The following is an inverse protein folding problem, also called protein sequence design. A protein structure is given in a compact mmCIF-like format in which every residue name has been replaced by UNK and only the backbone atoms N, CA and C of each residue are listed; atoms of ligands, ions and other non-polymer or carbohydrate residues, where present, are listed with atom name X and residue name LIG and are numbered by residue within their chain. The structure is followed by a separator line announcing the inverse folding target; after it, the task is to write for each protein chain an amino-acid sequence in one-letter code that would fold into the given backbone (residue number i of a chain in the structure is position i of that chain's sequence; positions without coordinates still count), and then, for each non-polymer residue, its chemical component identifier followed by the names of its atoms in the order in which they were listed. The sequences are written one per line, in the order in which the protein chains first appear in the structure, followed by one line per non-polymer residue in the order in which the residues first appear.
data_IF_527322568198
#
_entry.id   IF_527322568198
#
_cell.length_a   1.000
_cell.length_b   1.000
_cell.length_c   1.000
_cell.angle_alpha   90.00
_cell.angle_beta   90.00
_cell.angle_gamma   90.00
#
_symmetry.space_group_name_H-M   'P 1'
#
loop_
_entity.id
_entity.type
_entity.pdbx_description
1 polymer ?
#
# COMPACT_ATOMS: atom_id res chain seq x y z
N UNK A 1 -100.94 49.80 -46.33
CA UNK A 1 -99.65 50.42 -45.64
C UNK A 1 -98.91 49.21 -44.16
N UNK A 2 -97.86 49.23 -43.91
CA UNK A 2 -96.87 48.29 -42.77
C UNK A 2 -97.83 47.15 -42.26
N UNK A 3 -97.21 46.38 -41.43
CA UNK A 3 -96.54 45.86 -41.00
C UNK A 3 -95.79 44.05 -41.57
N UNK A 4 -94.52 44.38 -41.17
CA UNK A 4 -93.26 44.67 -40.30
C UNK A 4 -92.27 43.51 -40.55
N UNK A 5 -90.84 43.87 -40.49
CA UNK A 5 -89.46 43.04 -40.61
C UNK A 5 -89.29 41.97 -39.25
N UNK A 6 -89.55 40.66 -39.49
CA UNK A 6 -89.40 39.45 -38.53
C UNK A 6 -87.73 39.98 -38.66
N UNK A 7 -87.20 39.86 -37.75
CA UNK A 7 -86.22 40.33 -37.36
C UNK A 7 -85.57 38.19 -37.24
N UNK A 8 -84.42 38.11 -37.74
CA UNK A 8 -84.16 36.66 -37.74
C UNK A 8 -82.65 36.91 -36.52
N UNK A 9 -82.99 36.69 -35.23
CA UNK A 9 -82.11 36.84 -34.70
C UNK A 9 -81.25 35.31 -34.57
N UNK A 10 -79.84 35.10 -35.35
CA UNK A 10 -79.42 33.84 -35.18
C UNK A 10 -78.24 33.56 -34.05
N UNK A 11 -79.44 32.56 -33.75
CA UNK A 11 -78.18 32.03 -32.56
C UNK A 11 -77.16 31.20 -32.35
N UNK A 12 -76.17 31.35 -31.96
CA UNK A 12 -75.07 30.58 -32.09
C UNK A 12 -74.87 29.67 -30.98
N UNK A 13 -74.55 28.53 -31.34
CA UNK A 13 -74.29 27.61 -30.24
C UNK A 13 -72.91 27.74 -29.97
N UNK A 14 -72.98 28.13 -28.69
CA UNK A 14 -71.39 27.95 -27.88
C UNK A 14 -70.62 27.06 -27.61
N UNK A 15 -69.44 26.89 -28.06
CA UNK A 15 -68.60 25.36 -28.01
C UNK A 15 -68.86 25.29 -26.46
N UNK A 16 -69.27 23.62 -26.08
CA UNK A 16 -69.27 23.35 -24.85
C UNK A 16 -68.12 22.92 -24.35
N UNK A 17 -66.74 23.38 -23.81
CA UNK A 17 -66.02 23.38 -23.61
C UNK A 17 -66.38 22.06 -22.58
N UNK A 18 -65.43 21.16 -22.80
CA UNK A 18 -66.04 19.37 -22.54
C UNK A 18 -65.35 19.32 -21.05
N UNK A 19 -66.12 18.91 -19.90
CA UNK A 19 -65.72 18.99 -18.70
C UNK A 19 -64.51 17.59 -18.49
N UNK A 20 -64.73 16.97 -19.45
CA UNK A 20 -63.56 15.77 -20.40
C UNK A 20 -62.22 16.19 -20.54
N UNK A 21 -62.07 17.28 -21.52
CA UNK A 21 -60.99 18.34 -22.46
C UNK A 21 -60.34 19.42 -20.75
N UNK A 22 -61.00 19.60 -19.81
CA UNK A 22 -60.42 20.39 -18.75
C UNK A 22 -60.21 19.22 -17.92
N UNK A 23 -60.79 18.06 -17.73
CA UNK A 23 -60.35 16.73 -16.78
C UNK A 23 -58.55 16.31 -17.57
N UNK A 24 -58.78 16.03 -18.82
CA UNK A 24 -57.63 15.49 -19.60
C UNK A 24 -56.29 16.77 -19.60
N UNK A 25 -56.57 17.71 -19.30
CA UNK A 25 -55.53 19.42 -19.40
C UNK A 25 -55.38 18.93 -17.99
N UNK A 26 -55.48 18.88 -17.14
CA UNK A 26 -55.10 18.78 -15.77
C UNK A 26 -54.11 17.49 -15.52
N UNK A 27 -54.77 16.25 -15.84
CA UNK A 27 -53.82 14.86 -15.78
C UNK A 27 -52.60 15.32 -16.61
N UNK A 28 -52.40 15.62 -17.66
CA UNK A 28 -51.65 16.20 -18.40
C UNK A 28 -50.40 16.82 -17.89
N UNK A 29 -51.33 17.79 -17.69
CA UNK A 29 -50.31 18.68 -16.46
C UNK A 29 -49.63 18.66 -15.55
N UNK A 30 -50.37 17.39 -14.70
CA UNK A 30 -49.99 16.72 -13.74
C UNK A 30 -48.23 15.88 -14.32
N UNK A 31 -48.45 15.20 -15.25
CA UNK A 31 -47.44 13.95 -15.22
C UNK A 31 -46.41 14.97 -15.97
N UNK A 32 -46.50 16.41 -16.87
CA UNK A 32 -45.39 17.16 -17.30
C UNK A 32 -44.64 17.40 -15.78
N UNK A 33 -45.46 17.82 -15.09
CA UNK A 33 -44.70 18.13 -13.74
C UNK A 33 -44.17 17.69 -12.94
N UNK A 34 -44.42 16.59 -12.65
CA UNK A 34 -43.83 15.17 -12.15
C UNK A 34 -42.93 14.73 -13.27
N UNK A 35 -42.62 14.60 -14.43
CA UNK A 35 -41.63 14.49 -15.52
C UNK A 35 -40.63 15.91 -15.54
N UNK A 36 -41.09 16.85 -14.92
CA UNK A 36 -40.11 17.88 -14.34
C UNK A 36 -39.37 17.61 -13.21
N UNK A 37 -40.60 17.77 -12.53
CA UNK A 37 -40.02 16.81 -10.82
C UNK A 37 -38.45 15.81 -11.01
N UNK A 38 -39.10 14.98 -11.75
CA UNK A 38 -38.08 14.17 -11.75
C UNK A 38 -36.84 14.14 -12.50
N UNK A 39 -36.83 14.70 -13.54
CA UNK A 39 -35.38 15.42 -14.57
C UNK A 39 -34.79 16.21 -13.55
N UNK A 40 -35.55 17.25 -12.65
CA UNK A 40 -34.51 18.17 -11.66
C UNK A 40 -33.85 17.22 -10.83
N UNK A 41 -34.70 15.91 -10.29
CA UNK A 41 -34.23 15.46 -9.49
C UNK A 41 -33.50 14.56 -9.75
N UNK A 42 -33.25 14.01 -10.90
CA UNK A 42 -31.93 13.14 -11.69
C UNK A 42 -30.50 14.06 -11.55
N UNK A 43 -31.39 15.62 -12.36
CA UNK A 43 -29.54 16.44 -12.48
C UNK A 43 -29.16 16.56 -11.07
N UNK A 44 -29.62 16.94 -10.03
CA UNK A 44 -29.52 17.29 -8.72
C UNK A 44 -28.70 16.16 -8.41
N UNK A 45 -29.09 14.84 -8.29
CA UNK A 45 -28.37 13.95 -7.87
C UNK A 45 -27.26 13.31 -8.49
N UNK A 46 -26.70 13.78 -9.66
CA UNK A 46 -25.43 13.76 -10.56
C UNK A 46 -24.62 14.69 -9.54
N UNK A 47 -25.00 15.71 -9.23
CA UNK A 47 -24.40 16.98 -9.04
C UNK A 47 -24.05 16.58 -7.33
N UNK A 48 -24.76 16.01 -6.47
CA UNK A 48 -24.13 15.30 -5.46
C UNK A 48 -23.25 14.25 -5.01
N UNK A 49 -23.52 13.26 -6.03
CA UNK A 49 -22.84 12.22 -6.37
C UNK A 49 -21.13 13.05 -6.47
N UNK A 50 -21.17 13.81 -7.46
CA UNK A 50 -19.57 14.46 -7.43
C UNK A 50 -19.03 15.46 -6.33
N UNK A 51 -20.25 16.06 -5.92
CA UNK A 51 -19.67 16.66 -4.46
C UNK A 51 -19.25 15.91 -3.46
N UNK A 52 -19.90 14.63 -3.09
CA UNK A 52 -19.07 13.51 -2.36
C UNK A 52 -17.41 12.75 -2.64
N UNK A 53 -17.43 12.99 -3.53
CA UNK A 53 -16.24 12.45 -4.50
C UNK A 53 -15.06 13.38 -4.18
N UNK A 54 -15.47 14.61 -4.41
CA UNK A 54 -14.13 15.63 -4.14
C UNK A 54 -13.92 15.82 -2.87
N UNK A 55 -14.74 16.08 -1.92
CA UNK A 55 -14.68 16.19 -0.24
C UNK A 55 -14.06 14.65 0.23
N UNK A 56 -13.92 13.70 -0.26
CA UNK A 56 -13.31 12.00 0.19
C UNK A 56 -12.05 12.31 -0.41
N UNK A 57 -11.72 13.08 -1.49
CA UNK A 57 -10.17 13.26 -1.76
C UNK A 57 -9.61 13.60 -1.39
N UNK A 58 -10.20 15.24 -0.78
CA UNK A 58 -9.60 16.22 0.26
C UNK A 58 -9.28 15.48 1.00
N UNK A 59 -10.11 14.69 1.74
CA UNK A 59 -9.40 14.11 2.89
C UNK A 59 -8.38 13.36 2.96
N UNK A 60 -8.20 12.39 2.10
CA UNK A 60 -7.30 11.32 1.92
C UNK A 60 -6.14 11.66 1.29
N UNK A 61 -6.28 13.11 0.78
CA UNK A 61 -4.84 13.94 0.41
C UNK A 61 -4.54 14.80 1.69
N UNK A 62 -5.16 15.23 2.63
CA UNK A 62 -5.01 15.62 3.93
C UNK A 62 -4.24 14.86 4.83
N UNK A 63 -4.84 13.28 4.82
CA UNK A 63 -4.28 12.25 5.35
C UNK A 63 -2.92 11.72 5.35
N UNK A 64 -2.93 12.07 3.78
CA UNK A 64 -1.63 11.38 3.25
C UNK A 64 -0.49 12.53 3.82
N UNK A 65 -0.70 13.63 3.57
CA UNK A 65 0.02 14.97 4.23
C UNK A 65 0.54 14.66 4.96
N UNK A 66 -0.39 14.74 6.03
CA UNK A 66 0.05 14.58 7.52
C UNK A 66 0.66 13.12 7.86
N UNK A 67 0.88 12.08 7.44
CA UNK A 67 1.67 11.05 7.88
C UNK A 67 2.64 10.99 6.68
N UNK A 68 2.97 11.69 5.76
CA UNK A 68 4.12 12.21 5.31
C UNK A 68 4.97 13.26 6.17
N UNK A 69 4.16 14.17 6.48
CA UNK A 69 4.95 15.29 7.87
C UNK A 69 5.47 14.43 8.91
N UNK A 70 4.62 13.42 9.52
CA UNK A 70 5.13 12.60 10.92
C UNK A 70 6.20 12.19 10.66
N UNK A 71 6.52 10.83 8.99
CA UNK A 71 7.57 10.34 8.98
C UNK A 71 8.65 11.21 8.69
N UNK A 72 8.79 12.46 8.08
CA UNK A 72 9.46 12.93 7.97
C UNK A 72 10.19 13.64 9.67
N UNK A 73 9.30 14.18 10.47
CA UNK A 73 9.85 14.21 11.81
C UNK A 73 10.72 12.95 12.31
N UNK A 74 9.94 12.01 12.35
CA UNK A 74 10.34 10.62 12.81
C UNK A 74 11.86 10.66 11.91
N UNK A 75 11.90 10.30 10.91
CA UNK A 75 13.05 10.18 9.81
C UNK A 75 14.06 11.09 10.00
N UNK A 76 13.67 12.25 10.86
CA UNK A 76 14.72 13.66 10.95
C UNK A 76 15.16 13.60 12.19
N UNK A 77 14.46 13.37 13.49
CA UNK A 77 14.80 12.41 14.77
C UNK A 77 15.96 11.21 15.17
N UNK A 78 15.52 10.17 13.90
CA UNK A 78 16.61 9.36 13.86
C UNK A 78 17.81 9.63 13.31
N UNK A 79 18.10 10.67 12.26
CA UNK A 79 19.24 10.77 11.55
C UNK A 79 20.04 11.85 12.90
N UNK A 80 18.73 12.71 13.74
CA UNK A 80 19.79 13.36 14.33
C UNK A 80 20.19 12.57 15.52
N UNK A 81 19.43 11.52 15.98
CA UNK A 81 20.11 9.97 16.90
C UNK A 81 21.77 10.17 16.40
N UNK A 82 21.42 9.18 15.21
CA UNK A 82 22.25 8.39 14.46
C UNK A 82 23.93 9.53 14.36
N UNK A 83 23.33 10.68 14.22
CA UNK A 83 24.42 12.02 14.20
C UNK A 83 25.59 11.77 15.36
N UNK A 84 24.79 12.27 16.68
CA UNK A 84 25.27 12.28 18.32
C UNK A 84 26.52 11.48 18.50
N UNK A 85 27.54 12.21 18.78
CA UNK A 85 28.31 11.64 19.49
C UNK A 85 28.36 10.28 20.44
N UNK A 86 27.47 10.03 20.97
CA UNK A 86 27.20 9.31 21.74
C UNK A 86 26.55 7.54 21.01
N UNK A 87 25.79 7.83 20.12
CA UNK A 87 26.09 6.90 19.07
C UNK A 87 27.00 6.56 18.12
N UNK A 88 27.76 7.47 17.53
CA UNK A 88 29.32 7.13 17.18
C UNK A 88 30.57 6.28 18.06
N UNK A 89 30.64 7.07 19.24
CA UNK A 89 31.45 6.65 20.79
C UNK A 89 30.77 5.17 20.70
N UNK A 90 29.51 4.99 21.17
CA UNK A 90 28.96 3.56 21.26
C UNK A 90 29.38 2.38 19.64
N UNK A 91 29.05 2.97 18.64
CA UNK A 91 29.40 2.31 17.57
C UNK A 91 30.91 1.73 17.15
N UNK A 92 32.14 3.10 17.69
CA UNK A 92 33.29 2.70 17.54
C UNK A 92 33.54 1.43 18.81
N UNK A 93 33.11 1.79 20.01
CA UNK A 93 33.31 0.55 20.91
C UNK A 93 33.12 -0.73 20.66
N UNK A 94 31.68 -0.84 20.07
CA UNK A 94 31.41 -2.05 19.84
C UNK A 94 32.09 -2.55 17.95
N UNK A 95 32.21 -1.97 17.67
CA UNK A 95 32.64 -2.51 16.12
C UNK A 95 34.18 -2.14 16.00
N UNK A 96 35.12 -1.53 17.07
CA UNK A 96 36.28 -1.40 16.54
C UNK A 96 36.90 -1.28 17.82
N UNK A 97 36.68 -2.11 19.17
CA UNK A 97 36.70 -1.89 20.16
C UNK A 97 37.65 -0.50 20.55
N UNK A 98 36.87 0.18 20.15
CA UNK A 98 37.96 1.53 20.67
C UNK A 98 37.20 2.38 22.24
N UNK A 99 38.86 2.21 23.02
CA UNK A 99 38.78 2.37 24.45
C UNK A 99 39.15 3.83 24.50
N UNK A 100 38.83 4.92 25.74
CA UNK A 100 38.94 6.19 26.20
C UNK A 100 40.11 5.78 26.89
N UNK A 101 41.37 6.39 26.83
CA UNK A 101 42.68 6.14 27.67
C UNK A 101 42.42 6.45 29.27
N UNK A 102 42.92 4.73 29.94
CA UNK A 102 42.23 4.19 31.21
C UNK A 102 41.63 3.06 31.11
N UNK A 103 41.27 2.62 30.45
CA UNK A 103 40.31 1.26 30.35
C UNK A 103 40.89 0.48 30.50
N UNK A 104 41.12 -0.66 30.68
CA UNK A 104 41.29 -2.13 30.85
C UNK A 104 40.92 -3.38 30.75
N UNK A 105 41.52 -3.80 29.39
CA UNK A 105 40.69 -5.20 28.74
C UNK A 105 41.21 -6.23 29.74
N UNK A 106 40.25 -6.74 29.55
CA UNK A 106 40.65 -8.51 30.46
C UNK A 106 39.82 -9.26 28.93
N UNK A 107 40.59 -10.39 28.72
CA UNK A 107 40.23 -11.13 27.29
C UNK A 107 40.44 -12.35 28.44
N UNK A 108 39.29 -13.15 28.30
CA UNK A 108 39.38 -14.33 28.62
C UNK A 108 39.04 -15.10 27.54
N UNK A 109 40.25 -16.16 27.64
CA UNK A 109 40.46 -17.18 26.57
C UNK A 109 39.90 -18.09 27.08
N UNK A 110 38.66 -18.51 26.94
CA UNK A 110 38.14 -20.16 26.67
C UNK A 110 38.82 -20.87 25.68
N UNK A 111 39.07 -21.56 26.24
CA UNK A 111 40.03 -23.07 25.31
C UNK A 111 39.96 -24.00 24.28
N UNK A 112 38.15 -23.84 24.51
CA UNK A 112 37.15 -24.54 23.25
C UNK A 112 37.16 -24.06 22.43
N UNK A 113 37.09 -23.24 22.01
CA UNK A 113 36.92 -22.90 20.06
C UNK A 113 38.15 -22.79 19.11
N UNK A 114 39.15 -23.18 19.50
CA UNK A 114 40.56 -23.14 18.60
C UNK A 114 40.15 -23.45 17.13
N UNK A 115 39.90 -24.48 17.05
CA UNK A 115 39.41 -25.75 16.25
C UNK A 115 38.37 -25.42 15.31
N UNK A 116 37.82 -24.36 14.87
CA UNK A 116 36.92 -24.08 13.97
C UNK A 116 37.24 -22.85 13.09
N UNK A 117 38.20 -22.35 13.68
CA UNK A 117 38.10 -20.88 12.36
C UNK A 117 39.96 -21.25 11.65
N UNK A 118 40.65 -22.56 11.81
CA UNK A 118 42.22 -22.66 11.31
C UNK A 118 41.55 -23.38 9.60
N UNK A 119 40.44 -23.78 9.15
CA UNK A 119 40.57 -24.51 7.92
C UNK A 119 40.01 -23.64 6.78
N UNK A 120 39.86 -22.19 6.88
CA UNK A 120 39.64 -21.29 5.86
C UNK A 120 40.67 -20.29 5.44
N UNK A 121 41.86 -20.89 5.50
CA UNK A 121 42.78 -19.93 5.42
C UNK A 121 43.91 -20.60 4.53
N UNK A 122 44.31 -20.98 3.88
CA UNK A 122 45.50 -21.75 2.66
C UNK A 122 45.09 -20.44 1.91
N UNK A 123 46.32 -19.58 2.14
CA UNK A 123 46.39 -18.34 1.07
C UNK A 123 46.40 -18.73 -0.23
N UNK A 124 47.04 -20.47 -0.84
CA UNK A 124 46.95 -20.55 -2.34
C UNK A 124 45.59 -21.38 -2.37
N UNK A 125 44.53 -21.39 -1.87
CA UNK A 125 43.69 -21.76 -2.17
C UNK A 125 42.01 -20.89 -1.56
N UNK A 126 41.99 -19.66 -2.37
CA UNK A 126 40.95 -18.91 -2.03
C UNK A 126 39.88 -19.73 -2.26
N UNK A 127 39.38 -20.34 -2.72
CA UNK A 127 38.16 -21.53 -3.28
C UNK A 127 37.76 -22.72 -2.47
N UNK A 128 38.86 -23.05 -1.46
CA UNK A 128 38.47 -24.32 -0.91
C UNK A 128 38.43 -25.39 -1.23
N UNK A 129 39.32 -25.68 -2.99
CA UNK A 129 39.25 -27.01 -3.56
C UNK A 129 40.37 -27.97 -3.26
N UNK A 130 41.35 -27.69 -2.52
CA UNK A 130 42.53 -28.27 -2.16
C UNK A 130 42.43 -29.14 -1.18
N UNK A 131 41.75 -30.89 -1.31
CA UNK A 131 41.70 -31.65 -0.51
C UNK A 131 43.09 -32.29 -0.29
N UNK A 132 43.89 -31.77 0.93
CA UNK A 132 45.38 -32.63 1.05
C UNK A 132 44.73 -34.08 1.98
N UNK A 133 45.15 -35.18 1.39
CA UNK A 133 44.53 -35.97 1.83
C UNK A 133 45.85 -36.59 2.94
N UNK A 134 45.49 -36.84 4.43
CA UNK A 134 46.18 -37.54 5.07
C UNK A 134 45.27 -37.65 6.28
N UNK A 135 44.02 -38.85 6.31
CA UNK A 135 43.99 -39.87 6.71
C UNK A 135 42.16 -39.79 7.21
N UNK A 136 41.57 -40.72 6.69
CA UNK A 136 40.51 -41.59 6.48
C UNK A 136 39.23 -40.94 6.69
N UNK A 137 38.92 -39.06 7.35
CA UNK A 137 37.85 -38.60 7.10
C UNK A 137 37.94 -37.90 6.12
N UNK A 138 36.52 -38.13 5.45
CA UNK A 138 36.09 -37.51 4.13
C UNK A 138 36.12 -35.93 4.03
N UNK A 139 36.70 -35.35 3.93
CA UNK A 139 36.84 -33.98 3.78
C UNK A 139 36.04 -33.68 2.89
N UNK A 140 35.21 -32.98 2.50
CA UNK A 140 33.94 -32.71 1.92
C UNK A 140 34.38 -31.29 1.07
N UNK A 141 34.53 -30.68 0.01
CA UNK A 141 34.36 -29.00 -0.62
C UNK A 141 33.01 -28.69 -0.25
N UNK A 142 33.62 -27.40 0.37
CA UNK A 142 32.03 -26.58 0.82
C UNK A 142 30.99 -26.70 -0.93
N UNK A 143 31.48 -26.24 -1.99
CA UNK A 143 30.91 -25.86 -2.82
C UNK A 143 29.84 -27.65 -3.29
N UNK A 144 30.65 -28.71 -3.38
CA UNK A 144 30.26 -30.04 -2.71
C UNK A 144 29.24 -30.29 -2.19
N UNK A 145 29.18 -29.87 -0.81
CA UNK A 145 28.57 -29.71 0.41
C UNK A 145 27.02 -28.81 -0.05
N UNK A 146 26.96 -27.90 -0.88
CA UNK A 146 25.42 -27.34 -1.60
C UNK A 146 25.38 -27.83 -2.37
N UNK A 147 25.75 -28.62 -3.55
CA UNK A 147 25.24 -29.25 -4.69
C UNK A 147 24.17 -30.62 -3.71
N UNK A 148 24.95 -31.34 -2.93
CA UNK A 148 24.37 -32.20 -2.40
C UNK A 148 22.70 -31.93 -1.53
N UNK A 149 22.84 -30.82 -0.86
CA UNK A 149 21.94 -29.91 -0.16
C UNK A 149 20.64 -29.44 -1.02
N UNK A 150 21.15 -29.00 -1.97
CA UNK A 150 19.97 -28.56 -3.11
C UNK A 150 19.11 -29.38 -4.07
N UNK A 151 20.73 -31.01 -4.20
CA UNK A 151 19.99 -32.07 -5.49
C UNK A 151 20.31 -33.28 -4.86
N UNK A 152 20.73 -33.63 -3.85
CA UNK A 152 20.29 -35.06 -2.94
C UNK A 152 20.67 -35.12 -1.89
N UNK A 153 19.23 -34.67 -1.21
CA UNK A 153 19.33 -34.63 0.53
C UNK A 153 19.92 -35.70 1.29
N UNK A 154 19.46 -37.02 0.53
CA UNK A 154 20.00 -38.47 1.20
C UNK A 154 21.55 -38.11 1.35
N UNK A 155 22.34 -37.90 0.40
CA UNK A 155 23.75 -37.71 0.41
C UNK A 155 24.09 -36.67 1.57
N UNK A 156 23.39 -35.43 1.19
CA UNK A 156 24.14 -34.20 2.52
C UNK A 156 23.92 -34.77 3.92
N UNK A 157 22.83 -35.74 4.17
CA UNK A 157 22.43 -36.40 5.52
C UNK A 157 23.47 -37.11 6.01
N UNK A 158 23.99 -38.12 4.80
CA UNK A 158 24.72 -38.88 5.46
C UNK A 158 26.44 -38.24 5.63
N UNK A 159 26.85 -37.34 5.01
CA UNK A 159 27.86 -36.20 5.71
C UNK A 159 27.64 -35.37 7.02
N UNK A 160 26.39 -34.93 7.24
CA UNK A 160 26.18 -34.05 8.35
C UNK A 160 26.35 -35.05 9.74
N UNK A 161 26.15 -36.64 9.31
CA UNK A 161 25.98 -37.51 10.66
C UNK A 161 27.35 -37.53 10.95
N UNK A 162 28.37 -37.28 9.96
CA UNK A 162 29.93 -37.39 10.53
C UNK A 162 30.89 -36.35 11.21
N UNK A 163 29.84 -35.13 11.39
CA UNK A 163 30.09 -33.95 12.01
C UNK A 163 30.13 -33.89 13.31
#
# INVERSE_FOLDING_TARGET
MTFGAKSATILMPSPRETFLARLIRWRLLLVVNILVIAFVGVALSREIVRSRAIGAEIAVLQTQADSLTATNIDLSELKTALQTESYIEREARLKLGLKKPGETVVVIQDETNQQTEAAISDPNDPLGYVLEDEGTDVVVANPQKWWYYFFDKQAFNALAEYD
#
